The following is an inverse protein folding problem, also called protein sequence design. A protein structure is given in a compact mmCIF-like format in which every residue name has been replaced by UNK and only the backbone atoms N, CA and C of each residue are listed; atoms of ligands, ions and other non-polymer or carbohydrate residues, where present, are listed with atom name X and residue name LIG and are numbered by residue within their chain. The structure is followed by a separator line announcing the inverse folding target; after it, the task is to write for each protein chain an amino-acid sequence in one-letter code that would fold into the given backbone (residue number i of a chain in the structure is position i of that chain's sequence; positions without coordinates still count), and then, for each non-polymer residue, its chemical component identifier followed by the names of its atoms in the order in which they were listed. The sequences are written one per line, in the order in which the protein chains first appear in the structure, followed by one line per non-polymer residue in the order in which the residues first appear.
data_IF_539715862996
#
_entry.id   IF_539715862996
#
_cell.length_a   1.000
_cell.length_b   1.000
_cell.length_c   1.000
_cell.angle_alpha   90.00
_cell.angle_beta   90.00
_cell.angle_gamma   90.00
#
_symmetry.space_group_name_H-M   'P 1'
#
loop_
_entity.id
_entity.type
_entity.pdbx_description
1 polymer ?
#
# COMPACT_ATOMS: atom_id res chain seq x y z
N UNK A 1 1.12 -37.03 10.18
CA UNK A 1 0.44 -36.92 11.90
C UNK A 1 0.05 -35.83 12.70
N UNK A 2 -0.89 -35.46 13.51
CA UNK A 2 -2.13 -35.85 13.00
C UNK A 2 -2.72 -34.55 12.68
N UNK A 3 -3.93 -34.79 12.33
CA UNK A 3 -5.29 -33.74 11.68
C UNK A 3 -5.88 -34.27 13.01
N UNK A 4 -6.36 -32.82 13.97
CA UNK A 4 -8.09 -32.70 14.58
C UNK A 4 -8.34 -31.83 13.91
N UNK A 5 -9.44 -32.45 13.51
CA UNK A 5 -10.48 -31.92 12.98
C UNK A 5 -11.68 -31.76 13.78
N UNK A 6 -12.75 -30.52 14.15
CA UNK A 6 -13.45 -30.39 15.31
C UNK A 6 -14.36 -30.27 14.30
N UNK A 7 -15.38 -30.91 14.72
CA UNK A 7 -16.63 -31.14 13.89
C UNK A 7 -17.70 -30.43 15.17
N UNK A 8 -18.66 -29.52 14.91
CA UNK A 8 -19.50 -28.96 15.74
C UNK A 8 -20.73 -29.51 15.67
N UNK A 9 -21.17 -30.38 16.05
CA UNK A 9 -22.55 -30.83 16.10
C UNK A 9 -23.86 -30.30 16.70
N UNK A 10 -24.28 -29.26 15.64
CA UNK A 10 -25.36 -28.73 15.99
C UNK A 10 -26.89 -29.82 16.14
N UNK A 11 -27.09 -29.69 17.69
CA UNK A 11 -28.22 -30.80 18.24
C UNK A 11 -29.65 -29.39 17.97
N UNK A 12 -30.46 -29.81 16.95
CA UNK A 12 -32.00 -29.05 16.74
C UNK A 12 -32.90 -30.23 17.89
N UNK A 13 -33.07 -29.36 18.80
CA UNK A 13 -34.60 -30.20 19.65
C UNK A 13 -35.70 -29.53 19.01
N UNK A 14 -36.03 -30.39 18.30
CA UNK A 14 -37.67 -30.11 17.53
C UNK A 14 -38.94 -30.82 19.16
N UNK A 15 -39.12 -30.35 19.82
CA UNK A 15 -40.09 -30.72 20.53
C UNK A 15 -41.84 -30.43 19.90
N UNK A 16 -42.31 -31.97 19.46
CA UNK A 16 -43.31 -32.17 18.96
C UNK A 16 -44.17 -32.32 19.87
N UNK A 17 -45.21 -31.11 20.43
CA UNK A 17 -46.34 -31.55 21.36
C UNK A 17 -47.92 -32.01 20.55
N UNK A 18 -48.02 -33.29 20.45
CA UNK A 18 -49.50 -33.96 20.14
C UNK A 18 -50.21 -33.91 21.56
N UNK A 19 -51.37 -32.63 20.76
CA UNK A 19 -52.42 -33.47 21.64
C UNK A 19 -53.36 -34.15 21.08
N UNK A 20 -54.08 -35.18 21.86
CA UNK A 20 -55.15 -36.31 21.41
C UNK A 20 -56.05 -35.40 22.13
N UNK A 21 -57.14 -35.54 20.85
CA UNK A 21 -58.61 -35.50 21.18
C UNK A 21 -59.13 -36.70 21.48
N UNK A 22 -59.98 -36.70 22.35
CA UNK A 22 -60.83 -37.63 23.13
C UNK A 22 -62.39 -37.62 23.02
N UNK A 23 -62.87 -37.97 21.84
CA UNK A 23 -64.54 -37.72 21.43
C UNK A 23 -65.37 -39.28 22.61
N UNK A 24 -65.92 -38.33 23.47
CA UNK A 24 -66.99 -39.41 23.85
C UNK A 24 -68.46 -38.75 23.71
N UNK A 25 -68.96 -39.94 23.54
CA UNK A 25 -70.49 -39.63 22.60
C UNK A 25 -71.59 -39.66 24.02
N UNK A 26 -73.03 -39.37 23.57
CA UNK A 26 -74.11 -39.70 24.07
C UNK A 26 -74.97 -38.75 25.23
N UNK A 27 -76.05 -38.44 24.65
CA UNK A 27 -77.93 -38.00 24.65
C UNK A 27 -78.16 -37.70 25.98
N UNK A 28 -79.14 -37.18 25.34
CA UNK A 28 -80.37 -36.34 25.54
C UNK A 28 -80.87 -35.84 26.77
N UNK A 29 -81.36 -34.53 27.03
CA UNK A 29 -82.69 -34.84 27.42
C UNK A 29 -83.32 -33.02 26.97
N UNK A 30 -84.20 -32.85 26.76
CA UNK A 30 -84.62 -31.52 26.07
C UNK A 30 -85.43 -30.93 27.64
N UNK A 31 -84.88 -29.40 28.09
CA UNK A 31 -85.89 -28.84 28.39
C UNK A 31 -85.73 -27.00 28.27
N UNK A 32 -86.79 -26.54 28.02
CA UNK A 32 -86.83 -24.87 26.88
C UNK A 32 -86.93 -24.39 28.65
N UNK A 33 -85.76 -23.79 28.81
CA UNK A 33 -86.50 -22.35 29.68
C UNK A 33 -85.57 -21.16 28.90
N UNK A 34 -86.63 -19.73 28.70
CA UNK A 34 -86.54 -18.97 27.57
C UNK A 34 -84.72 -18.23 28.10
N UNK A 35 -84.44 -17.44 27.26
CA UNK A 35 -83.23 -16.34 26.90
C UNK A 35 -83.35 -15.23 27.91
N UNK A 36 -82.27 -15.16 28.49
CA UNK A 36 -81.89 -13.65 28.82
C UNK A 36 -80.64 -13.70 28.07
N UNK A 37 -80.42 -12.62 27.29
CA UNK A 37 -79.37 -12.10 25.75
C UNK A 37 -78.61 -11.24 26.83
N UNK A 38 -77.71 -12.40 27.68
CA UNK A 38 -76.46 -11.17 28.00
C UNK A 38 -75.32 -11.52 27.22
N UNK A 39 -75.61 -10.23 26.55
CA UNK A 39 -74.05 -9.57 25.72
C UNK A 39 -73.00 -9.77 26.24
N UNK A 40 -72.31 -11.28 25.75
CA UNK A 40 -70.70 -11.49 26.68
C UNK A 40 -70.08 -9.81 25.37
N UNK A 41 -69.71 -9.22 26.74
CA UNK A 41 -69.30 -8.20 26.16
C UNK A 41 -67.90 -8.85 26.46
N UNK A 42 -66.98 -9.22 25.09
CA UNK A 42 -65.95 -9.85 25.02
C UNK A 42 -65.24 -8.85 25.59
N UNK A 43 -64.28 -9.10 26.68
CA UNK A 43 -63.25 -8.50 27.13
C UNK A 43 -62.21 -8.51 26.19
N UNK A 44 -62.43 -6.72 25.66
CA UNK A 44 -61.39 -6.59 24.99
C UNK A 44 -59.92 -6.55 25.19
N UNK A 45 -59.20 -7.49 25.70
CA UNK A 45 -58.00 -8.06 26.17
C UNK A 45 -57.01 -7.14 25.33
N UNK A 46 -57.11 -5.58 25.90
CA UNK A 46 -56.20 -5.03 25.11
C UNK A 46 -55.01 -5.12 26.15
N UNK A 47 -54.18 -6.04 25.92
CA UNK A 47 -52.97 -6.53 25.95
C UNK A 47 -51.78 -5.58 25.26
N UNK A 48 -51.23 -4.32 26.57
CA UNK A 48 -50.19 -3.86 25.81
C UNK A 48 -49.10 -4.73 26.09
N UNK A 49 -48.43 -4.69 24.53
CA UNK A 49 -47.25 -5.32 23.77
C UNK A 49 -46.01 -4.37 23.54
N UNK A 50 -45.02 -4.18 23.83
CA UNK A 50 -44.11 -2.94 23.77
C UNK A 50 -42.86 -4.08 22.72
N UNK A 51 -42.70 -4.10 21.26
CA UNK A 51 -41.57 -4.04 20.57
C UNK A 51 -40.71 -3.08 20.21
N UNK A 52 -39.30 -2.81 20.87
CA UNK A 52 -38.26 -2.31 20.75
C UNK A 52 -37.09 -2.62 19.75
N UNK A 53 -36.60 -1.79 19.08
CA UNK A 53 -35.66 -1.84 17.82
C UNK A 53 -34.74 -0.74 18.19
N UNK A 54 -33.57 -1.19 17.69
CA UNK A 54 -32.04 -0.48 18.20
C UNK A 54 -31.42 -1.16 16.61
N UNK A 55 -30.23 -0.05 16.45
CA UNK A 55 -29.37 -1.08 15.50
C UNK A 55 -27.42 -0.97 15.95
N UNK A 56 -26.85 -1.62 15.56
CA UNK A 56 -25.55 -1.39 16.03
C UNK A 56 -24.89 0.57 15.17
N UNK A 57 -24.22 0.44 16.01
CA UNK A 57 -23.65 2.27 15.63
C UNK A 57 -22.08 2.11 15.81
N UNK A 58 -21.55 3.02 14.96
CA UNK A 58 -20.05 3.40 15.09
C UNK A 58 -19.69 4.55 16.18
N UNK A 59 -18.49 3.98 17.03
CA UNK A 59 -17.94 5.34 17.72
C UNK A 59 -18.26 6.55 17.67
N UNK A 60 -19.22 7.66 18.37
CA UNK A 60 -18.92 8.96 18.04
C UNK A 60 -20.88 9.30 17.19
N UNK A 61 -21.48 7.82 16.62
CA UNK A 61 -22.44 8.45 15.99
C UNK A 61 -24.18 8.28 17.24
N UNK A 62 -24.84 8.65 17.01
CA UNK A 62 -26.38 8.90 18.04
C UNK A 62 -27.07 7.69 17.73
N UNK A 63 -27.45 6.58 18.68
CA UNK A 63 -27.69 5.48 18.77
C UNK A 63 -29.65 6.09 18.54
N UNK A 64 -30.55 5.73 17.80
CA UNK A 64 -31.89 6.01 17.68
C UNK A 64 -32.26 4.61 18.05
N UNK A 65 -33.05 4.46 19.22
CA UNK A 65 -33.93 3.20 19.75
C UNK A 65 -35.57 3.66 19.49
N UNK A 66 -35.91 3.02 18.73
CA UNK A 66 -37.80 2.94 18.53
C UNK A 66 -38.72 1.76 19.15
N UNK A 67 -39.59 2.67 19.98
CA UNK A 67 -40.45 1.63 20.43
C UNK A 67 -42.00 1.75 19.80
N UNK A 68 -42.55 0.20 19.09
CA UNK A 68 -43.77 0.10 18.75
C UNK A 68 -44.86 -0.48 20.05
N UNK A 69 -45.74 0.28 20.33
CA UNK A 69 -46.73 0.04 21.18
C UNK A 69 -48.58 -0.86 20.46
N UNK A 70 -48.66 -1.81 20.76
CA UNK A 70 -49.97 -2.57 20.59
C UNK A 70 -50.59 -2.37 22.02
N UNK A 71 -51.60 -1.75 21.61
CA UNK A 71 -52.63 -1.12 20.48
C UNK A 71 -52.19 0.25 20.01
N UNK A 72 -52.05 0.06 18.85
CA UNK A 72 -51.76 1.55 18.25
C UNK A 72 -52.36 2.88 18.48
N UNK A 73 -53.57 2.42 19.18
CA UNK A 73 -53.98 4.29 19.73
C UNK A 73 -54.04 4.68 20.75
N UNK A 74 -52.38 3.78 21.69
CA UNK A 74 -51.87 3.88 23.08
C UNK A 74 -51.44 5.56 22.97
N UNK A 75 -51.47 6.21 23.56
CA UNK A 75 -51.04 7.44 23.69
C UNK A 75 -50.33 8.08 25.27
N UNK A 76 -49.33 8.87 25.40
CA UNK A 76 -48.75 9.14 26.90
C UNK A 76 -47.07 9.03 26.52
N UNK A 77 -46.17 9.25 27.81
CA UNK A 77 -44.76 8.80 27.58
C UNK A 77 -44.90 7.62 27.89
N UNK A 78 -43.34 7.19 26.89
CA UNK A 78 -42.92 5.96 27.48
C UNK A 78 -41.09 6.15 27.98
N UNK A 79 -40.84 5.31 28.66
CA UNK A 79 -39.58 5.51 29.03
C UNK A 79 -39.13 4.12 28.55
N UNK A 80 -37.61 4.91 27.95
CA UNK A 80 -36.32 3.90 27.71
C UNK A 80 -34.82 4.22 28.30
N UNK A 81 -35.00 2.74 29.30
CA UNK A 81 -33.73 2.58 30.38
C UNK A 81 -32.63 1.80 29.73
N UNK A 82 -31.52 2.71 29.37
CA UNK A 82 -30.20 1.98 28.69
C UNK A 82 -29.16 1.64 29.66
N UNK A 83 -28.49 0.56 29.80
CA UNK A 83 -28.06 -0.34 30.79
C UNK A 83 -28.28 -0.07 31.98
N UNK A 84 -29.77 -0.04 32.54
CA UNK A 84 -30.19 0.34 33.67
C UNK A 84 -29.89 1.54 34.69
N UNK A 85 -29.05 2.56 33.59
CA UNK A 85 -29.03 3.30 34.64
C UNK A 85 -28.78 5.13 34.05
N UNK A 86 -29.01 5.08 32.55
CA UNK A 86 -29.09 6.39 31.64
C UNK A 86 -30.81 6.31 30.96
N UNK A 87 -32.30 6.95 31.78
CA UNK A 87 -33.29 7.10 31.56
C UNK A 87 -33.54 8.38 30.28
N UNK A 88 -34.27 7.75 29.21
CA UNK A 88 -35.13 9.21 28.51
C UNK A 88 -36.59 8.87 28.25
N UNK A 89 -37.38 9.41 27.90
CA UNK A 89 -38.81 9.41 27.78
C UNK A 89 -39.19 9.81 25.82
N UNK A 90 -39.51 8.97 25.73
CA UNK A 90 -40.33 9.28 24.06
C UNK A 90 -41.93 9.74 24.45
N UNK A 91 -42.45 10.47 23.27
CA UNK A 91 -43.92 10.72 23.67
C UNK A 91 -44.68 9.96 22.35
N UNK A 92 -45.15 9.30 22.95
CA UNK A 92 -46.06 8.22 21.79
C UNK A 92 -46.92 8.70 20.95
N UNK A 93 -47.03 8.25 19.65
CA UNK A 93 -47.57 8.75 18.67
C UNK A 93 -47.85 7.87 17.57
N UNK A 94 -49.12 7.76 17.47
CA UNK A 94 -49.69 6.59 16.53
C UNK A 94 -49.07 5.57 16.75
N UNK A 95 -49.05 5.18 17.82
CA UNK A 95 -48.17 3.83 18.39
C UNK A 95 -46.94 3.61 18.42
N UNK A 96 -46.58 4.71 18.35
CA UNK A 96 -44.77 4.88 17.98
C UNK A 96 -44.14 5.84 18.76
N UNK A 97 -42.93 5.78 19.77
CA UNK A 97 -42.11 6.44 19.91
C UNK A 97 -40.86 6.59 19.90
N UNK A 98 -39.57 7.52 19.61
CA UNK A 98 -38.17 7.05 19.68
C UNK A 98 -37.19 8.26 20.60
N UNK A 99 -36.70 7.52 20.81
CA UNK A 99 -35.33 8.44 21.64
C UNK A 99 -34.26 8.35 20.87
N UNK A 100 -33.34 9.41 21.19
CA UNK A 100 -31.52 9.21 20.54
C UNK A 100 -30.87 9.48 22.32
N UNK A 101 -30.14 7.78 21.73
CA UNK A 101 -28.71 7.92 23.28
C UNK A 101 -27.61 8.70 22.19
N UNK A 102 -26.47 9.50 23.34
CA UNK A 102 -25.81 10.05 22.27
C UNK A 102 -23.90 9.90 23.37
N UNK A 103 -23.08 9.89 22.83
CA UNK A 103 -21.82 9.76 23.73
C UNK A 103 -21.97 8.59 23.99
N UNK A 104 -22.02 7.32 23.45
CA UNK A 104 -21.86 6.09 24.20
C UNK A 104 -20.73 5.57 23.95
N UNK A 105 -20.52 4.90 24.59
CA UNK A 105 -18.78 4.12 24.93
C UNK A 105 -19.16 2.92 23.95
N UNK A 106 -17.68 2.55 23.43
CA UNK A 106 -17.82 1.23 22.60
C UNK A 106 -18.10 -0.15 23.57
N UNK A 107 -18.76 -0.83 23.01
CA UNK A 107 -19.58 -2.25 23.22
C UNK A 107 -20.78 -2.62 23.42
N UNK A 108 -20.97 -3.71 24.12
CA UNK A 108 -22.42 -3.62 23.96
C UNK A 108 -23.45 -3.05 25.03
N UNK A 109 -24.73 -2.92 24.27
CA UNK A 109 -25.79 -1.73 25.16
C UNK A 109 -26.85 -2.92 24.89
N UNK A 110 -27.97 -2.17 26.13
CA UNK A 110 -28.98 -3.35 26.26
C UNK A 110 -30.25 -2.17 26.68
N UNK A 111 -30.97 -2.00 25.76
CA UNK A 111 -32.42 -0.99 26.59
C UNK A 111 -33.53 -1.82 25.81
N UNK A 112 -33.98 -1.04 27.28
CA UNK A 112 -35.78 -2.02 27.60
C UNK A 112 -36.69 -0.50 27.65
N UNK A 113 -37.99 -0.34 27.07
CA UNK A 113 -38.72 -0.10 27.03
C UNK A 113 -40.21 0.14 27.95
N UNK A 114 -40.40 0.72 28.80
CA UNK A 114 -41.59 0.91 29.78
C UNK A 114 -42.66 1.53 29.62
N UNK A 115 -44.07 1.20 29.65
CA UNK A 115 -45.15 2.27 29.87
C UNK A 115 -46.04 1.08 30.63
N UNK A 116 -46.87 2.31 31.60
CA UNK A 116 -47.78 1.83 32.86
C UNK A 116 -47.12 0.64 33.15
N UNK A 117 -45.83 0.45 33.59
CA UNK A 117 -45.27 -1.27 34.58
C UNK A 117 -45.16 -1.94 33.84
N UNK A 118 -45.53 -2.16 32.31
CA UNK A 118 -45.14 -3.14 31.39
C UNK A 118 -43.56 -2.92 30.72
N UNK A 119 -42.57 -3.75 30.92
CA UNK A 119 -41.84 -3.43 30.04
C UNK A 119 -41.87 -4.55 28.84
N UNK A 120 -40.88 -4.12 27.70
CA UNK A 120 -40.30 -4.43 26.89
C UNK A 120 -39.13 -5.87 26.98
N UNK A 121 -39.04 -6.82 26.09
CA UNK A 121 -37.72 -7.84 26.38
C UNK A 121 -36.66 -6.79 25.97
N UNK A 122 -35.58 -7.09 26.16
CA UNK A 122 -34.22 -6.06 26.18
C UNK A 122 -33.92 -6.60 25.03
N UNK A 123 -33.21 -5.70 24.69
CA UNK A 123 -33.26 -5.02 23.38
C UNK A 123 -31.09 -5.10 22.94
N UNK A 124 -30.46 -5.54 22.36
CA UNK A 124 -29.27 -5.16 22.48
C UNK A 124 -28.98 -4.68 21.45
N UNK A 125 -27.83 -3.74 21.55
CA UNK A 125 -26.67 -2.99 20.07
C UNK A 125 -25.72 -3.14 20.35
N UNK A 126 -24.68 -2.74 19.42
CA UNK A 126 -23.09 -3.00 19.87
C UNK A 126 -22.63 -1.39 19.33
N UNK A 127 -22.34 -0.75 19.85
CA UNK A 127 -21.44 0.59 19.86
C UNK A 127 -19.88 0.00 19.02
N UNK A 128 -19.72 -0.03 17.86
CA UNK A 128 -18.54 -0.41 17.36
C UNK A 128 -17.30 0.58 17.17
N UNK A 129 -16.21 0.14 17.20
CA UNK A 129 -14.68 1.01 16.87
C UNK A 129 -14.64 1.61 15.75
N UNK A 130 -13.80 2.62 15.64
CA UNK A 130 -14.15 3.49 13.92
C UNK A 130 -13.30 2.29 13.04
N UNK A 131 -13.98 2.04 12.20
CA UNK A 131 -13.06 1.62 11.24
C UNK A 131 -12.60 2.01 9.87
N UNK A 132 -13.60 2.90 9.54
CA UNK A 132 -13.22 3.49 8.40
C UNK A 132 -12.55 5.23 8.78
N UNK A 133 -10.99 5.09 8.80
CA UNK A 133 -10.58 5.98 8.57
C UNK A 133 -8.88 5.56 8.25
N UNK A 134 -8.21 6.38 7.42
CA UNK A 134 -6.68 6.48 6.52
C UNK A 134 -5.82 6.23 7.80
N UNK A 135 -4.97 5.35 7.08
CA UNK A 135 -3.76 5.31 7.48
C UNK A 135 -2.62 5.23 6.95
N UNK A 136 -1.72 5.88 6.12
CA UNK A 136 -0.71 6.21 5.51
C UNK A 136 0.92 5.74 6.31
N UNK A 137 1.16 5.07 5.04
CA UNK A 137 2.95 4.92 5.27
C UNK A 137 3.34 5.47 4.22
N UNK A 138 4.19 6.59 4.38
CA UNK A 138 5.16 7.09 3.59
C UNK A 138 7.13 7.14 4.40
N UNK A 139 7.40 6.54 3.29
CA UNK A 139 9.17 6.11 3.42
C UNK A 139 9.76 6.79 1.68
N UNK A 140 10.58 7.43 2.16
CA UNK A 140 11.65 7.81 0.95
C UNK A 140 12.30 7.25 0.18
N UNK A 141 12.39 7.03 -1.23
CA UNK A 141 13.57 5.87 -1.44
C UNK A 141 14.73 6.72 -0.80
N UNK A 142 15.85 5.43 -0.45
CA UNK A 142 16.89 5.53 0.02
C UNK A 142 18.45 4.63 -0.38
N UNK A 143 19.50 5.21 -0.59
CA UNK A 143 20.37 4.34 -1.04
C UNK A 143 21.07 3.48 0.17
N UNK A 144 21.63 2.27 -0.72
CA UNK A 144 22.03 1.61 0.25
C UNK A 144 22.96 1.58 1.16
N UNK A 145 23.23 1.54 2.04
CA UNK A 145 23.47 1.71 3.77
C UNK A 145 23.00 2.31 4.54
N UNK A 146 21.78 2.98 4.20
CA UNK A 146 21.20 3.99 5.12
C UNK A 146 19.74 3.60 5.83
N UNK A 147 19.24 3.96 6.08
CA UNK A 147 18.16 3.27 6.90
C UNK A 147 16.87 3.43 6.56
N UNK A 148 16.00 3.59 5.94
CA UNK A 148 14.69 3.26 5.78
C UNK A 148 13.99 3.62 7.03
N UNK A 149 13.48 5.70 6.96
CA UNK A 149 12.60 6.06 7.71
C UNK A 149 10.95 5.90 7.45
N UNK A 150 9.91 5.09 7.67
CA UNK A 150 8.62 5.04 7.34
C UNK A 150 8.16 5.80 8.65
N UNK A 151 7.61 6.64 8.18
CA UNK A 151 6.47 7.74 8.83
C UNK A 151 5.17 7.21 8.53
N UNK A 152 4.09 6.57 10.00
CA UNK A 152 3.00 6.13 9.70
C UNK A 152 2.13 6.98 10.20
N UNK A 153 1.09 7.27 9.46
CA UNK A 153 -0.01 8.71 9.74
C UNK A 153 -1.22 7.89 9.96
N UNK A 154 -2.18 7.98 11.19
CA UNK A 154 -3.50 7.34 11.35
C UNK A 154 -4.43 9.10 11.75
N UNK A 155 -5.09 9.07 12.21
CA UNK A 155 -5.88 10.58 12.81
C UNK A 155 -5.38 10.58 14.46
N UNK A 156 -5.62 11.99 14.56
CA UNK A 156 -4.53 12.37 15.33
C UNK A 156 -4.70 11.84 16.81
N UNK A 157 -5.99 11.35 17.14
CA UNK A 157 -6.24 10.75 18.27
C UNK A 157 -5.93 9.83 18.68
N UNK A 158 -5.32 8.93 17.89
CA UNK A 158 -4.89 7.57 17.23
C UNK A 158 -4.06 7.25 18.59
N UNK A 159 -3.99 6.39 19.20
CA UNK A 159 -3.05 5.80 20.30
C UNK A 159 -2.75 4.28 19.65
N UNK A 160 -2.07 4.09 20.87
CA UNK A 160 -1.32 1.90 20.50
C UNK A 160 -0.09 2.01 19.62
N UNK A 161 0.02 0.73 19.36
CA UNK A 161 1.56 0.41 18.52
C UNK A 161 1.32 -0.03 17.14
N UNK A 162 2.33 0.38 16.58
CA UNK A 162 2.44 0.00 14.84
C UNK A 162 3.74 -0.70 14.78
N UNK A 163 3.50 -1.88 14.02
CA UNK A 163 4.42 -2.63 13.52
C UNK A 163 4.43 -2.51 11.86
N UNK A 164 5.79 -2.94 11.75
CA UNK A 164 6.34 -3.06 10.33
C UNK A 164 7.01 -4.52 10.05
N UNK A 165 5.98 -5.74 9.48
CA UNK A 165 6.69 -6.25 9.07
C UNK A 165 7.32 -6.87 7.68
N UNK A 166 8.68 -7.21 7.49
CA UNK A 166 9.45 -7.27 6.58
C UNK A 166 9.80 -8.94 6.49
N UNK A 167 9.60 -9.81 5.80
CA UNK A 167 9.77 -11.42 6.06
C UNK A 167 9.80 -12.08 7.35
N UNK A 168 10.68 -12.15 8.01
CA UNK A 168 10.27 -12.63 9.68
C UNK A 168 10.76 -11.39 10.52
N UNK A 169 11.37 -10.47 10.40
CA UNK A 169 12.05 -9.19 10.99
C UNK A 169 9.97 -8.28 11.11
N UNK A 170 10.51 -7.59 12.96
CA UNK A 170 9.65 -7.02 13.00
C UNK A 170 10.32 -5.64 13.46
N UNK A 171 9.83 -4.49 13.01
CA UNK A 171 9.83 -2.97 13.78
C UNK A 171 8.99 -2.60 14.65
N UNK A 172 8.82 -2.18 15.80
CA UNK A 172 7.89 -1.71 16.19
C UNK A 172 7.77 0.19 16.72
N UNK A 173 6.87 0.40 16.52
CA UNK A 173 6.74 2.06 16.70
C UNK A 173 5.47 2.46 17.60
N UNK A 174 5.56 3.37 18.18
CA UNK A 174 4.05 3.99 19.38
C UNK A 174 3.82 4.95 18.50
N UNK A 175 2.89 4.89 18.37
CA UNK A 175 1.88 6.34 17.92
C UNK A 175 1.90 7.59 18.99
N UNK A 176 2.39 9.14 18.73
CA UNK A 176 2.41 10.11 19.65
C UNK A 176 1.87 10.96 18.48
N UNK A 177 0.35 11.51 18.83
CA UNK A 177 -0.27 12.38 18.41
C UNK A 177 -0.97 11.48 16.94
N UNK A 178 -1.00 10.89 16.46
CA UNK A 178 -1.44 9.78 15.85
C UNK A 178 -0.09 9.58 14.47
N UNK A 179 1.41 9.79 14.97
CA UNK A 179 2.38 9.46 13.97
C UNK A 179 3.07 8.65 14.66
N UNK A 180 3.74 7.89 14.15
CA UNK A 180 5.06 7.27 14.77
C UNK A 180 6.41 7.07 13.49
N UNK A 181 7.44 6.92 13.74
CA UNK A 181 7.99 6.56 12.39
C UNK A 181 9.29 5.65 12.70
N UNK A 182 9.50 4.65 12.53
CA UNK A 182 9.89 4.02 12.05
C UNK A 182 11.71 3.24 11.11
N UNK A 183 12.18 3.28 12.04
CA UNK A 183 13.71 3.22 11.33
C UNK A 183 14.15 1.88 11.18
N UNK A 184 14.26 1.28 9.80
CA UNK A 184 14.10 0.15 9.39
C UNK A 184 16.15 -0.09 8.68
N UNK A 185 16.80 -1.02 9.70
CA UNK A 185 18.31 -1.08 9.08
C UNK A 185 18.81 -1.56 7.74
N UNK A 186 19.63 -1.99 7.49
CA UNK A 186 20.29 -2.87 6.48
C UNK A 186 19.32 -3.59 5.38
N UNK A 187 18.40 -3.03 4.73
CA UNK A 187 17.70 -3.28 3.85
C UNK A 187 18.34 -3.37 2.51
N UNK A 188 18.03 -4.80 1.75
CA UNK A 188 19.25 -4.73 0.74
C UNK A 188 18.58 -3.76 -0.66
N UNK A 189 19.72 -3.71 -1.54
CA UNK A 189 18.97 -2.72 -2.80
C UNK A 189 18.70 -3.25 -3.38
N UNK A 190 16.79 -2.48 -4.06
CA UNK A 190 15.82 -3.03 -5.05
C UNK A 190 14.77 -2.65 -3.54
N UNK A 191 13.50 -2.94 -4.49
CA UNK A 191 12.41 -2.91 -3.86
C UNK A 191 11.88 -3.89 -2.47
N UNK A 192 11.29 -3.72 -1.56
CA UNK A 192 11.07 -4.57 -0.43
C UNK A 192 9.57 -4.23 0.14
N UNK A 193 8.94 -5.42 0.03
CA UNK A 193 7.79 -5.54 0.08
C UNK A 193 7.19 -5.72 1.92
N UNK A 194 6.53 -4.53 2.75
CA UNK A 194 6.33 -4.57 3.81
C UNK A 194 5.02 -4.66 4.18
N UNK A 195 4.48 -5.43 5.64
CA UNK A 195 3.25 -5.04 5.98
C UNK A 195 3.32 -4.46 7.17
N UNK A 196 2.58 -3.09 7.21
CA UNK A 196 2.07 -2.54 8.12
C UNK A 196 1.22 -2.72 9.06
N UNK A 197 1.41 -2.68 10.36
CA UNK A 197 -0.01 -3.17 11.32
C UNK A 197 -0.28 -2.29 12.22
N UNK A 198 -1.58 -1.46 12.68
CA UNK A 198 -1.67 -1.09 13.69
C UNK A 198 -2.83 -1.97 14.24
N UNK A 199 -2.89 -1.81 15.73
CA UNK A 199 -3.26 -2.70 16.41
C UNK A 199 -4.97 -2.32 17.09
N UNK A 200 -4.67 -1.08 16.70
CA UNK A 200 -6.07 -0.09 17.28
C UNK A 200 -6.27 0.41 18.40
N UNK A 201 -6.83 0.70 19.20
CA UNK A 201 -6.75 1.32 20.24
C UNK A 201 -8.48 1.21 20.93
N UNK A 202 -8.94 2.16 22.22
CA UNK A 202 -10.08 2.40 22.58
C UNK A 202 -11.44 2.45 21.63
N UNK A 203 -10.74 3.49 20.42
CA UNK A 203 -11.10 4.02 19.61
C UNK A 203 -11.63 3.84 17.91
N UNK A 204 -10.67 2.78 17.79
CA UNK A 204 -10.24 2.78 16.51
C UNK A 204 -10.03 1.07 16.39
N UNK A 205 -10.46 0.59 15.05
CA UNK A 205 -9.92 -0.94 14.88
C UNK A 205 -9.12 -1.20 14.53
N UNK A 206 -8.07 -2.08 14.54
CA UNK A 206 -6.96 -2.94 14.26
C UNK A 206 -7.47 -2.43 12.33
N UNK A 207 -5.65 -2.43 11.75
CA UNK A 207 -5.56 -1.64 10.60
C UNK A 207 -4.34 -2.39 10.18
N UNK A 208 -4.64 -2.52 8.68
CA UNK A 208 -3.77 -3.35 7.87
C UNK A 208 -3.03 -2.84 6.74
N UNK A 209 -1.68 -2.62 6.04
CA UNK A 209 -1.24 -1.79 5.04
C UNK A 209 -0.25 -2.31 4.05
N UNK A 210 -0.27 -2.74 3.06
CA UNK A 210 0.89 -2.95 2.73
C UNK A 210 1.55 -1.88 1.88
N UNK A 211 2.44 -2.08 1.71
CA UNK A 211 3.64 -1.01 1.21
C UNK A 211 4.56 -1.89 0.44
N UNK A 212 5.93 -0.97 -0.05
CA UNK A 212 7.36 -1.20 -0.84
C UNK A 212 8.06 -0.12 -0.42
N UNK A 213 8.95 -0.46 0.25
CA UNK A 213 10.12 0.07 0.42
C UNK A 213 11.46 -0.09 -0.55
N UNK A 214 11.76 1.10 -1.16
CA UNK A 214 12.80 1.29 -2.25
C UNK A 214 14.04 1.67 -1.38
N UNK A 215 15.33 0.61 -1.97
CA UNK A 215 16.56 0.97 -1.52
C UNK A 215 17.51 1.14 -3.12
N UNK A 216 18.10 2.33 -2.96
CA UNK A 216 19.08 2.64 -4.46
C UNK A 216 20.14 1.84 -4.48
N UNK A 217 20.49 1.22 -5.57
CA UNK A 217 21.78 -0.01 -5.44
C UNK A 217 22.61 1.00 -5.77
N UNK A 218 23.86 0.30 -6.00
CA UNK A 218 24.73 1.37 -7.22
C UNK A 218 24.94 0.79 -8.80
N UNK A 219 23.89 -0.39 -9.04
CA UNK A 219 23.75 -1.45 -10.05
C UNK A 219 22.47 -0.61 -11.04
N UNK A 220 23.10 -0.17 -12.14
CA UNK A 220 22.55 0.06 -13.27
C UNK A 220 21.47 -0.65 -14.36
N UNK A 221 20.58 -1.00 -14.38
CA UNK A 221 19.71 -1.63 -15.84
C UNK A 221 18.82 -0.69 -16.63
N UNK A 222 18.89 -1.37 -17.62
CA UNK A 222 17.62 -0.47 -18.39
C UNK A 222 15.99 -0.39 -17.92
N UNK A 223 16.15 -0.65 -16.77
CA UNK A 223 14.21 -0.87 -15.79
C UNK A 223 14.76 0.31 -15.03
N UNK A 224 15.74 0.55 -14.57
CA UNK A 224 16.39 1.32 -13.46
C UNK A 224 16.89 3.00 -14.14
N UNK A 225 16.97 3.11 -15.57
CA UNK A 225 17.75 4.08 -16.02
C UNK A 225 17.58 5.07 -15.45
N UNK A 226 16.29 5.60 -15.50
CA UNK A 226 16.11 7.30 -15.11
C UNK A 226 15.72 7.46 -13.59
N UNK A 227 16.54 6.44 -12.92
CA UNK A 227 15.98 6.17 -11.04
C UNK A 227 17.81 7.34 -11.02
N UNK A 228 18.87 6.73 -11.85
CA UNK A 228 20.52 7.41 -11.99
C UNK A 228 20.67 9.02 -12.58
N UNK A 229 20.00 8.67 -14.24
CA UNK A 229 19.79 9.82 -14.97
C UNK A 229 18.90 10.22 -15.43
N UNK A 230 18.59 11.74 -15.84
CA UNK A 230 17.58 12.13 -16.32
C UNK A 230 16.76 11.86 -18.24
N UNK A 231 15.76 12.75 -18.20
CA UNK A 231 15.31 12.69 -19.93
C UNK A 231 16.63 12.83 -20.86
N UNK A 232 17.53 13.81 -20.68
CA UNK A 232 18.53 14.28 -21.47
C UNK A 232 20.20 12.92 -21.17
N UNK A 233 20.28 12.35 -20.54
CA UNK A 233 21.10 11.51 -19.86
C UNK A 233 22.07 12.27 -19.28
N UNK A 234 21.69 13.13 -18.58
CA UNK A 234 22.90 13.24 -17.31
C UNK A 234 22.66 12.81 -16.43
N UNK A 235 23.48 12.75 -15.17
CA UNK A 235 23.68 11.50 -14.38
C UNK A 235 22.50 13.14 -13.38
N UNK A 236 21.80 12.40 -12.85
CA UNK A 236 20.78 13.80 -11.68
C UNK A 236 21.40 13.65 -10.65
N UNK A 237 21.48 12.62 -9.73
CA UNK A 237 21.64 12.98 -8.50
C UNK A 237 22.83 12.52 -8.09
N UNK A 238 23.38 13.11 -6.32
CA UNK A 238 24.45 12.78 -5.83
C UNK A 238 24.69 11.36 -5.50
N UNK A 239 25.47 10.37 -5.66
CA UNK A 239 25.50 9.40 -5.75
C UNK A 239 26.69 9.20 -4.56
N UNK A 240 26.57 8.13 -3.41
CA UNK A 240 27.29 7.76 -2.34
C UNK A 240 27.67 6.77 -2.53
N UNK A 241 28.06 6.27 -3.73
CA UNK A 241 29.22 5.32 -4.67
C UNK A 241 29.65 5.50 -5.25
N UNK A 242 31.37 4.78 -5.05
CA UNK A 242 32.63 5.18 -6.08
C UNK A 242 32.41 4.85 -7.01
N UNK A 243 31.40 3.50 -7.43
CA UNK A 243 30.80 2.91 -8.83
C UNK A 243 30.12 2.84 -9.27
N UNK A 244 29.19 2.84 -10.18
CA UNK A 244 28.56 2.77 -10.66
C UNK A 244 28.55 1.31 -11.99
N UNK A 245 27.45 0.53 -11.83
CA UNK A 245 28.05 -0.74 -12.38
C UNK A 245 26.84 -0.92 -13.11
N UNK A 246 26.99 -1.06 -14.59
CA UNK A 246 26.10 -1.17 -15.40
C UNK A 246 25.79 -2.70 -16.01
N UNK A 247 24.66 -3.36 -16.15
CA UNK A 247 24.31 -4.58 -16.34
C UNK A 247 23.30 -4.77 -17.20
N UNK A 248 23.67 -5.36 -18.00
CA UNK A 248 22.50 -5.60 -19.14
C UNK A 248 22.54 -5.16 -20.49
N UNK A 249 21.66 -4.92 -21.15
CA UNK A 249 21.51 -4.43 -22.96
C UNK A 249 21.01 -2.71 -22.73
N UNK A 250 21.38 -1.98 -22.64
CA UNK A 250 20.71 -0.79 -22.71
C UNK A 250 20.16 -0.40 -24.25
N UNK A 251 18.89 -0.06 -24.56
CA UNK A 251 18.53 0.41 -25.98
C UNK A 251 16.89 0.49 -25.16
N UNK A 252 16.64 1.56 -26.26
CA UNK A 252 15.05 2.03 -26.66
C UNK A 252 14.74 3.35 -25.40
N UNK A 253 15.93 3.71 -24.66
CA UNK A 253 15.95 4.90 -23.94
C UNK A 253 15.59 6.23 -24.41
N UNK A 254 15.96 6.12 -26.47
CA UNK A 254 15.77 7.42 -27.21
C UNK A 254 16.85 8.45 -26.50
N UNK A 255 18.02 7.84 -25.99
CA UNK A 255 19.01 8.95 -25.90
C UNK A 255 20.50 8.18 -26.77
N UNK A 256 21.07 9.50 -27.43
CA UNK A 256 22.25 9.20 -28.35
C UNK A 256 23.59 9.24 -27.46
N UNK A 257 23.17 10.07 -26.28
CA UNK A 257 24.82 10.21 -25.28
C UNK A 257 24.72 10.09 -23.29
N UNK A 258 24.86 9.72 -22.86
CA UNK A 258 24.85 9.61 -21.43
C UNK A 258 26.23 10.41 -20.95
N UNK A 259 25.66 11.80 -20.18
CA UNK A 259 26.49 12.47 -19.53
C UNK A 259 27.35 12.23 -18.23
N UNK A 260 28.58 11.90 -17.57
CA UNK A 260 28.71 11.88 -16.50
C UNK A 260 29.74 13.32 -15.77
N UNK A 261 29.19 14.25 -15.32
CA UNK A 261 29.16 15.34 -15.45
C UNK A 261 29.89 15.50 -13.56
N UNK A 262 29.56 14.08 -12.57
CA UNK A 262 30.16 14.03 -11.59
C UNK A 262 31.79 12.96 -11.50
N UNK A 263 32.02 12.82 -10.57
CA UNK A 263 33.02 11.72 -9.90
C UNK A 263 32.48 10.62 -9.28
N UNK A 264 32.48 9.65 -10.45
CA UNK A 264 32.27 8.44 -10.28
C UNK A 264 32.39 7.30 -11.51
N UNK A 265 33.44 6.16 -10.84
CA UNK A 265 33.68 5.29 -12.14
C UNK A 265 32.56 4.53 -12.58
N UNK A 266 32.26 4.03 -13.77
CA UNK A 266 31.41 3.43 -14.40
C UNK A 266 32.61 1.73 -15.02
N UNK A 267 31.12 0.79 -14.87
CA UNK A 267 31.87 -0.61 -14.64
C UNK A 267 30.82 -1.28 -15.20
N UNK A 268 31.02 -2.05 -16.49
CA UNK A 268 30.21 -2.72 -17.45
C UNK A 268 30.41 -4.07 -16.61
N UNK A 269 28.97 -4.28 -16.30
CA UNK A 269 29.04 -6.30 -15.97
C UNK A 269 27.85 -6.90 -16.85
N UNK A 270 28.74 -7.05 -18.36
CA UNK A 270 27.75 -7.21 -19.57
C UNK A 270 27.18 -6.46 -20.18
N UNK A 271 26.99 -5.09 -19.97
CA UNK A 271 27.04 -4.01 -20.21
C UNK A 271 26.81 -3.69 -21.47
N UNK A 272 25.48 -3.48 -22.37
CA UNK A 272 25.69 -3.27 -24.39
C UNK A 272 25.14 -1.58 -24.08
N UNK A 273 25.98 -0.79 -24.56
CA UNK A 273 25.06 0.24 -24.61
C UNK A 273 24.99 0.50 -26.42
N UNK A 274 23.85 0.13 -26.90
CA UNK A 274 23.27 0.52 -28.12
C UNK A 274 22.70 1.38 -28.95
N UNK A 275 23.90 2.51 -29.86
CA UNK A 275 23.67 3.71 -30.33
C UNK A 275 23.47 4.82 -28.98
N UNK A 276 24.41 4.16 -28.12
CA UNK A 276 24.65 5.45 -27.01
C UNK A 276 26.15 5.62 -26.61
N UNK A 277 26.76 7.09 -27.00
CA UNK A 277 28.29 6.99 -26.32
C UNK A 277 27.85 7.84 -25.05
N UNK A 278 29.41 7.89 -24.93
CA UNK A 278 29.16 8.88 -23.10
C UNK A 278 30.10 9.84 -23.18
N UNK A 279 29.80 10.75 -22.45
CA UNK A 279 30.44 12.20 -22.81
C UNK A 279 30.86 12.18 -21.02
N UNK A 280 32.35 12.22 -20.71
CA UNK A 280 33.14 12.40 -19.44
C UNK A 280 33.59 13.70 -19.13
N UNK A 281 32.92 14.68 -18.73
CA UNK A 281 33.06 16.00 -18.19
C UNK A 281 33.76 15.56 -16.88
N UNK A 282 33.74 14.75 -15.94
CA UNK A 282 34.66 15.33 -14.81
C UNK A 282 35.16 14.49 -14.35
N UNK A 283 36.45 14.77 -13.86
CA UNK A 283 37.74 14.25 -13.42
C UNK A 283 37.85 13.23 -12.82
N UNK A 284 39.34 12.45 -12.48
CA UNK A 284 39.14 11.01 -12.00
C UNK A 284 38.31 10.16 -12.19
N UNK A 285 37.79 9.29 -13.35
CA UNK A 285 36.85 8.54 -13.93
C UNK A 285 37.44 7.48 -14.47
N UNK A 286 36.98 6.71 -13.75
CA UNK A 286 37.48 4.98 -14.83
C UNK A 286 35.95 4.53 -16.14
N UNK A 287 36.24 4.21 -16.53
CA UNK A 287 34.99 3.69 -17.84
C UNK A 287 35.52 2.48 -18.43
N UNK A 288 35.42 0.78 -17.43
CA UNK A 288 35.53 -0.04 -18.18
C UNK A 288 34.51 -1.38 -18.59
N UNK A 289 34.62 -2.44 -19.03
CA UNK A 289 34.52 -3.55 -19.41
C UNK A 289 33.24 -2.69 -19.87
N UNK A 290 32.36 -2.07 -20.83
CA UNK A 290 31.59 -1.85 -21.49
C UNK A 290 31.76 -2.41 -23.20
N UNK A 291 30.62 -2.98 -23.49
CA UNK A 291 30.37 -3.38 -25.04
C UNK A 291 29.43 -1.87 -25.60
N UNK A 292 30.14 -1.17 -26.24
CA UNK A 292 29.62 0.10 -27.06
C UNK A 292 29.38 -0.23 -28.58
N UNK A 293 27.84 -0.40 -29.09
CA UNK A 293 27.76 -0.72 -30.29
C UNK A 293 27.09 0.27 -30.88
N UNK A 294 27.88 1.11 -32.00
CA UNK A 294 27.45 2.20 -32.66
C UNK A 294 26.87 1.61 -34.04
N UNK A 295 25.72 2.25 -34.46
CA UNK A 295 25.63 1.90 -36.12
C UNK A 295 25.32 3.55 -36.51
N UNK A 296 25.02 2.86 -37.88
CA UNK A 296 24.42 4.33 -38.89
C UNK A 296 23.46 5.34 -38.36
N UNK A 297 22.59 4.85 -37.58
CA UNK A 297 21.72 5.74 -37.31
C UNK A 297 21.38 5.89 -35.82
N UNK A 298 22.97 6.09 -35.39
CA UNK A 298 23.33 6.30 -33.80
C UNK A 298 23.39 8.05 -33.62
N UNK A 299 23.41 8.82 -34.62
CA UNK A 299 23.18 10.15 -33.97
C UNK A 299 24.58 10.46 -33.43
N UNK A 300 25.75 9.43 -32.87
CA UNK A 300 26.38 9.64 -31.78
C UNK A 300 28.01 10.06 -32.54
N UNK A 301 28.63 11.30 -31.87
CA UNK A 301 29.55 11.64 -32.34
C UNK A 301 30.98 10.79 -32.28
N UNK A 302 31.10 10.33 -31.05
CA UNK A 302 31.98 9.72 -30.45
C UNK A 302 31.35 8.35 -29.49
N UNK A 303 31.93 7.21 -28.97
CA UNK A 303 31.24 6.20 -28.70
C UNK A 303 31.63 6.46 -26.85
N UNK A 304 33.26 7.24 -26.66
CA UNK A 304 33.34 7.64 -25.91
C UNK A 304 34.04 9.07 -26.15
N UNK A 305 33.78 10.86 -25.36
CA UNK A 305 34.09 11.68 -25.76
C UNK A 305 34.87 11.94 -24.29
N UNK A 306 35.49 12.30 -24.08
CA UNK A 306 36.24 12.49 -22.70
C UNK A 306 37.28 14.00 -22.61
N UNK A 307 36.60 15.07 -21.46
CA UNK A 307 36.95 16.25 -21.55
C UNK A 307 37.34 16.48 -19.91
N UNK A 308 37.25 15.41 -18.99
CA UNK A 308 37.78 15.65 -17.86
C UNK A 308 39.07 14.85 -18.12
N UNK A 309 40.45 15.52 -16.44
CA UNK A 309 41.32 15.34 -16.45
C UNK A 309 41.83 13.90 -15.46
N UNK A 310 42.30 12.94 -15.74
CA UNK A 310 43.01 11.98 -15.22
C UNK A 310 41.94 10.64 -15.36
N UNK A 311 41.46 10.87 -16.45
CA UNK A 311 40.25 9.32 -17.35
C UNK A 311 41.59 8.08 -17.24
N UNK A 312 40.67 7.00 -17.43
CA UNK A 312 40.89 5.81 -17.46
C UNK A 312 39.95 5.28 -18.02
N UNK A 313 40.11 4.91 -19.30
CA UNK A 313 39.26 3.60 -20.45
C UNK A 313 39.91 2.60 -20.80
N UNK A 314 39.37 1.37 -19.88
CA UNK A 314 40.47 0.39 -20.27
C UNK A 314 39.04 -0.77 -20.02
N UNK A 315 39.89 -1.74 -20.89
CA UNK A 315 39.18 -3.19 -21.13
C UNK A 315 37.67 -3.20 -21.65
N UNK A 316 37.46 -1.88 -22.62
CA UNK A 316 35.88 -1.79 -23.17
C UNK A 316 36.25 -2.50 -24.58
N UNK A 317 35.12 -2.77 -25.24
CA UNK A 317 34.71 -3.32 -26.73
C UNK A 317 33.89 -2.67 -27.35
N UNK A 318 34.43 -1.53 -28.35
CA UNK A 318 33.84 -0.82 -29.30
C UNK A 318 33.23 -1.49 -30.61
N UNK A 319 32.08 -1.98 -31.13
CA UNK A 319 31.84 -2.26 -32.24
C UNK A 319 30.70 -1.20 -32.85
N UNK A 320 31.75 -0.97 -34.22
CA UNK A 320 31.02 0.05 -34.75
C UNK A 320 31.21 -0.41 -36.17
N UNK A 321 29.44 0.24 -36.96
CA UNK A 321 29.49 -0.02 -38.17
C UNK A 321 30.36 0.77 -38.83
N UNK A 322 30.35 0.62 -40.88
CA UNK A 322 31.00 0.98 -41.95
C UNK A 322 30.31 2.49 -41.88
N UNK A 323 29.17 2.59 -41.75
CA UNK A 323 28.53 3.77 -41.65
C UNK A 323 28.71 5.13 -40.14
N UNK A 324 29.47 4.43 -39.25
CA UNK A 324 29.75 5.61 -38.68
C UNK A 324 30.56 6.61 -39.34
N UNK A 325 30.05 8.05 -39.16
CA UNK A 325 30.43 9.17 -39.91
C UNK A 325 31.88 9.56 -40.31
N UNK A 326 32.85 10.05 -41.32
CA UNK A 326 33.82 10.05 -41.45
C UNK A 326 34.53 11.06 -40.57
N UNK A 327 33.88 12.03 -39.45
CA UNK A 327 34.17 12.37 -39.11
C UNK A 327 34.25 12.37 -37.23
N UNK A 328 33.40 11.21 -37.00
CA UNK A 328 33.35 10.52 -36.13
C UNK A 328 34.20 9.85 -35.69
N UNK A 329 34.46 9.61 -33.90
CA UNK A 329 35.80 9.28 -33.32
C UNK A 329 35.03 7.86 -32.43
N UNK A 330 35.82 6.93 -32.26
CA UNK A 330 35.66 5.86 -31.50
C UNK A 330 35.77 6.75 -30.10
N UNK A 331 37.25 7.07 -29.77
CA UNK A 331 37.82 7.65 -28.53
C UNK A 331 37.78 9.12 -29.00
N UNK A 332 37.24 10.35 -28.66
CA UNK A 332 37.73 11.37 -28.62
C UNK A 332 37.92 11.97 -27.72
N UNK A 333 38.90 13.10 -27.29
CA UNK A 333 39.63 13.44 -25.94
C UNK A 333 39.99 15.01 -26.10
N UNK A 334 39.33 15.88 -25.42
CA UNK A 334 39.67 16.70 -25.80
C UNK A 334 39.92 17.56 -23.95
N UNK A 335 40.81 18.23 -24.26
CA UNK A 335 41.36 18.93 -22.77
C UNK A 335 41.55 18.02 -21.68
N UNK A 336 41.61 17.03 -21.91
CA UNK A 336 41.84 15.52 -21.25
C UNK A 336 43.12 14.85 -20.84
N UNK A 337 43.40 15.99 -19.73
CA UNK A 337 45.35 15.87 -19.70
C UNK A 337 45.35 14.24 -18.32
N UNK A 338 46.09 13.91 -18.46
CA UNK A 338 46.79 12.30 -17.90
C UNK A 338 45.59 11.42 -18.21
N UNK A 339 45.24 11.49 -19.65
CA UNK A 339 44.60 9.87 -19.79
C UNK A 339 45.09 9.26 -20.01
N UNK A 340 44.75 8.31 -19.85
CA UNK A 340 44.91 6.51 -20.09
C UNK A 340 43.91 6.18 -20.68
N UNK A 341 44.14 5.29 -21.92
CA UNK A 341 43.60 4.21 -22.73
C UNK A 341 44.54 2.95 -23.33
N UNK A 342 43.43 1.60 -22.48
CA UNK A 342 44.39 0.95 -22.00
C UNK A 342 43.84 -0.44 -22.37
N UNK A 343 43.82 -1.60 -22.82
CA UNK A 343 43.72 -3.26 -22.96
C UNK A 343 41.75 -3.01 -23.68
N UNK A 344 41.41 -1.39 -24.79
CA UNK A 344 40.55 -1.66 -25.27
C UNK A 344 39.98 -2.33 -26.58
N UNK A 345 39.21 -2.81 -26.91
CA UNK A 345 38.96 -3.77 -28.67
C UNK A 345 37.96 -3.00 -29.33
N UNK A 346 38.80 -2.65 -30.20
CA UNK A 346 37.69 -2.01 -31.65
C UNK A 346 37.49 -3.23 -32.48
N UNK A 347 36.44 -3.33 -32.68
CA UNK A 347 35.72 -4.40 -34.00
C UNK A 347 34.73 -3.19 -34.96
N UNK A 348 35.71 -3.80 -36.28
CA UNK A 348 34.74 -2.97 -36.99
C UNK A 348 34.02 -3.78 -37.87
N UNK A 349 33.06 -3.72 -38.45
CA UNK A 349 31.42 -4.41 -39.32
C UNK A 349 31.52 -4.06 -40.48
N UNK A 350 32.58 -2.92 -41.13
CA UNK A 350 31.93 -2.68 -42.28
C UNK A 350 32.72 -3.13 -43.39
N UNK A 351 32.18 -2.85 -44.89
CA UNK A 351 32.60 -3.19 -45.57
C UNK A 351 33.65 -1.83 -46.13
N UNK A 352 34.71 -3.03 -46.91
CA UNK A 352 36.11 -2.08 -46.96
C UNK A 352 35.99 -1.30 -48.82
N UNK A 353 35.03 -0.20 -48.85
CA UNK A 353 34.89 0.13 -50.29
C UNK A 353 35.78 1.46 -50.44
N UNK A 354 37.15 1.58 -49.74
CA UNK A 354 38.44 2.45 -49.47
C UNK A 354 37.89 3.58 -48.53
N UNK A 355 36.65 3.62 -47.76
CA UNK A 355 35.97 4.96 -46.73
C UNK A 355 35.89 4.61 -45.19
N UNK A 356 37.17 3.34 -44.75
CA UNK A 356 37.10 2.87 -43.52
C UNK A 356 37.07 4.05 -42.77
N UNK A 357 37.00 4.28 -41.30
CA UNK A 357 37.14 4.96 -40.21
C UNK A 357 38.79 5.63 -40.14
N UNK A 358 38.59 6.97 -40.40
CA UNK A 358 39.87 7.58 -40.74
C UNK A 358 40.48 7.87 -38.96
N UNK A 359 39.98 7.90 -38.13
CA UNK A 359 39.99 8.13 -37.11
C UNK A 359 39.89 7.37 -36.01
N UNK A 360 40.31 6.71 -35.48
CA UNK A 360 40.11 5.58 -34.12
C UNK A 360 40.30 6.61 -32.55
N UNK A 361 40.85 7.37 -32.66
CA UNK A 361 41.13 8.28 -31.30
C UNK A 361 41.67 9.43 -31.65
N UNK A 362 40.89 10.51 -31.38
CA UNK A 362 41.24 11.72 -31.39
C UNK A 362 41.32 12.51 -29.89
N UNK A 363 43.17 13.08 -30.26
CA UNK A 363 43.26 13.59 -28.78
C UNK A 363 43.80 15.14 -29.27
N UNK A 364 42.99 16.38 -28.68
CA UNK A 364 43.33 17.53 -28.86
C UNK A 364 43.39 18.46 -27.37
N UNK A 365 44.47 19.22 -27.18
CA UNK A 365 44.64 19.84 -25.96
C UNK A 365 44.57 18.77 -24.71
N UNK A 366 44.81 17.90 -25.05
CA UNK A 366 45.61 17.09 -23.66
C UNK A 366 46.94 16.43 -23.64
N UNK A 367 47.35 16.73 -22.32
CA UNK A 367 48.55 16.56 -21.67
C UNK A 367 48.85 15.42 -21.40
N UNK A 368 49.90 14.52 -21.33
CA UNK A 368 50.15 13.64 -20.60
C UNK A 368 49.15 12.24 -21.21
N UNK A 369 48.64 11.70 -22.24
CA UNK A 369 48.32 11.00 -22.90
C UNK A 369 48.80 9.80 -23.19
N UNK A 370 48.48 8.19 -22.44
CA UNK A 370 48.89 6.85 -22.53
C UNK A 370 48.10 6.22 -23.15
N UNK A 371 48.35 6.14 -24.43
CA UNK A 371 47.99 5.00 -25.43
C UNK A 371 48.61 3.56 -25.29
N UNK A 372 47.63 2.01 -24.68
CA UNK A 372 48.53 1.11 -24.01
C UNK A 372 47.59 -0.09 -24.83
N UNK A 373 48.29 -0.85 -25.04
CA UNK A 373 47.44 -2.44 -25.57
C UNK A 373 47.53 -3.34 -24.69
#
# INVERSE_FOLDING_TARGET
MDKKIFVFLLVAIVALSLSAVSAADTTDDVNMVASYDDAVVGEVNNDISIDVTAKDITYGEDATVEAKIIPNNTAGNIKFSLDDNIVQTGVITNGSASVIFTNLEIGKHSVIASYDGINSTPVVFNVNKISAYDMTVNAPAVFYGNNVSAVITLPEDATGDVNINIGNETYNGKLINGKTTIDIPNLVAGNTNATVVYFGDKKYADKTVNTTFTVIGNTVTNATFFTYFDKDGVLNMDIPFADLIFAGNFSGLNLSTLTIDKKINLIGEKAFLNDIGLVIKADNISVSNFVIVLTNTSGVESAIDVRGANANINNNIFSVDSAFDKDSFVINAENAANLTIDNNTIVYSGKTDGNGINNIIKVIDSDNVNILN
#
